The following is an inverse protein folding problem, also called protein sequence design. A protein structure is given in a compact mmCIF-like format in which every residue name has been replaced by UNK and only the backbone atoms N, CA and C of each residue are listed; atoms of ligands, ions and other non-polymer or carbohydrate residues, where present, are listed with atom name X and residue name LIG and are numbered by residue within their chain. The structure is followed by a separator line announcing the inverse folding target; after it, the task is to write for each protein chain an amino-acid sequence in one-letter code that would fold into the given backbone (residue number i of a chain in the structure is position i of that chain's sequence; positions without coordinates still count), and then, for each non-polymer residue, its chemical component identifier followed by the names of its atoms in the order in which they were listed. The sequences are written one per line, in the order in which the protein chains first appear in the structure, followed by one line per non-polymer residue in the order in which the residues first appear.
data_IF_648533281041
#
_entry.id   IF_648533281041
#
_cell.length_a   1.000
_cell.length_b   1.000
_cell.length_c   1.000
_cell.angle_alpha   90.00
_cell.angle_beta   90.00
_cell.angle_gamma   90.00
#
_symmetry.space_group_name_H-M   'P 1'
#
loop_
_entity.id
_entity.type
_entity.pdbx_description
1 polymer ?
#
# COMPACT_ATOMS: atom_id res chain seq x y z
N UNK A 1 -19.65 -19.89 -5.97
CA UNK A 1 -18.35 -19.48 -6.02
C UNK A 1 -18.65 -18.59 -4.39
N UNK A 2 -19.12 -18.09 -4.14
CA UNK A 2 -20.04 -16.50 -3.24
C UNK A 2 -20.62 -17.06 -1.86
N UNK A 3 -21.28 -18.27 -2.10
CA UNK A 3 -21.86 -19.20 -1.07
C UNK A 3 -20.86 -20.17 -0.14
N UNK A 4 -19.47 -20.71 -1.14
CA UNK A 4 -18.75 -21.16 -0.39
C UNK A 4 -17.85 -20.96 0.04
N UNK A 5 -17.45 -19.78 -0.45
CA UNK A 5 -16.16 -18.86 0.66
C UNK A 5 -17.08 -18.02 1.55
N UNK A 6 -18.48 -18.06 1.83
CA UNK A 6 -19.48 -18.09 3.34
C UNK A 6 -19.22 -18.53 3.86
N UNK A 7 -18.32 -20.08 3.47
CA UNK A 7 -18.43 -21.34 4.12
C UNK A 7 -20.17 -22.24 4.06
N UNK A 8 -21.06 -21.88 3.26
CA UNK A 8 -21.99 -22.99 2.80
C UNK A 8 -20.96 -24.03 2.40
N UNK A 9 -21.64 -25.52 2.16
CA UNK A 9 -21.26 -26.46 2.23
C UNK A 9 -21.25 -26.88 0.35
N UNK A 10 -20.58 -27.88 -0.06
CA UNK A 10 -20.42 -28.03 -1.70
C UNK A 10 -21.89 -28.16 -2.32
N UNK A 11 -22.59 -28.63 -1.82
CA UNK A 11 -24.07 -28.84 -1.92
C UNK A 11 -24.80 -27.65 -2.39
N UNK A 12 -24.93 -27.08 -1.30
CA UNK A 12 -25.59 -25.58 -1.18
C UNK A 12 -25.47 -24.30 -1.97
N UNK A 13 -23.86 -24.55 -2.09
CA UNK A 13 -23.04 -24.15 -3.63
C UNK A 13 -23.62 -24.06 -4.67
N UNK A 14 -23.76 -25.30 -4.84
CA UNK A 14 -23.71 -25.81 -6.14
C UNK A 14 -25.40 -25.40 -6.39
N UNK A 15 -26.33 -25.63 -5.45
CA UNK A 15 -27.89 -25.16 -5.62
C UNK A 15 -27.68 -23.77 -5.67
N UNK A 16 -27.13 -23.21 -4.94
CA UNK A 16 -27.17 -21.32 -5.51
C UNK A 16 -26.75 -21.16 -6.91
N UNK A 17 -25.69 -21.84 -7.37
CA UNK A 17 -25.18 -21.31 -8.75
C UNK A 17 -26.61 -22.22 -9.25
N UNK A 18 -27.01 -23.20 -9.58
CA UNK A 18 -28.08 -23.73 -10.09
C UNK A 18 -29.75 -22.99 -10.02
N UNK A 19 -29.62 -22.13 -8.93
CA UNK A 19 -30.98 -21.79 -9.02
C UNK A 19 -30.52 -20.30 -9.50
N UNK A 20 -29.13 -19.61 -9.44
CA UNK A 20 -29.34 -18.18 -10.17
C UNK A 20 -29.25 -18.50 -11.86
N UNK A 21 -28.58 -19.76 -11.88
CA UNK A 21 -28.70 -19.90 -13.72
C UNK A 21 -30.51 -20.47 -14.35
N UNK A 22 -31.34 -20.62 -13.30
CA UNK A 22 -32.32 -20.68 -13.27
C UNK A 22 -32.99 -19.64 -13.67
N UNK A 23 -32.90 -19.18 -12.75
CA UNK A 23 -33.65 -17.22 -12.48
C UNK A 23 -32.74 -16.53 -14.46
N UNK A 24 -31.65 -16.86 -14.73
CA UNK A 24 -31.38 -16.01 -15.84
C UNK A 24 -31.76 -16.86 -17.27
N UNK A 25 -31.85 -18.41 -17.23
CA UNK A 25 -32.03 -19.07 -18.35
C UNK A 25 -33.32 -19.65 -18.39
N UNK A 26 -34.08 -19.76 -17.44
CA UNK A 26 -34.87 -20.38 -17.07
C UNK A 26 -34.90 -21.77 -16.92
N UNK A 27 -35.94 -22.52 -15.84
CA UNK A 27 -35.45 -24.24 -14.60
C UNK A 27 -34.90 -25.72 -15.80
N UNK A 28 -35.70 -25.40 -17.22
CA UNK A 28 -34.88 -26.04 -17.70
C UNK A 28 -34.05 -26.54 -18.46
N UNK A 29 -33.14 -25.38 -18.43
CA UNK A 29 -31.63 -25.45 -18.45
C UNK A 29 -30.84 -25.52 -17.67
N UNK A 30 -31.19 -25.46 -16.01
CA UNK A 30 -30.41 -25.78 -14.84
C UNK A 30 -29.39 -26.51 -14.64
N UNK A 31 -28.50 -26.60 -13.99
CA UNK A 31 -27.63 -28.09 -13.62
C UNK A 31 -28.12 -28.66 -12.41
N UNK A 32 -28.19 -30.02 -12.72
CA UNK A 32 -28.56 -31.26 -11.21
C UNK A 32 -27.62 -31.54 -10.98
N UNK A 33 -27.84 -31.83 -9.39
CA UNK A 33 -27.41 -33.39 -8.80
C UNK A 33 -27.34 -34.78 -9.22
N UNK A 34 -26.38 -35.05 -10.10
CA UNK A 34 -26.62 -36.30 -10.47
C UNK A 34 -25.90 -37.71 -9.64
N UNK A 35 -26.29 -38.35 -9.45
CA UNK A 35 -25.85 -40.02 -7.89
C UNK A 35 -25.55 -40.99 -9.39
N UNK A 36 -24.14 -40.94 -8.92
CA UNK A 36 -23.64 -42.31 -10.03
C UNK A 36 -23.68 -43.56 -9.09
N UNK A 37 -24.45 -44.85 -9.21
CA UNK A 37 -24.58 -45.88 -9.14
C UNK A 37 -23.40 -46.64 -9.19
N UNK A 38 -22.66 -46.67 -10.65
CA UNK A 38 -21.60 -47.81 -10.91
C UNK A 38 -20.84 -46.66 -11.27
N UNK A 39 -19.29 -47.11 -11.61
CA UNK A 39 -18.31 -46.37 -12.12
C UNK A 39 -18.18 -46.32 -14.06
N UNK A 40 -18.83 -44.85 -14.17
CA UNK A 40 -18.60 -44.97 -15.66
C UNK A 40 -17.33 -44.40 -16.10
N UNK A 41 -16.32 -44.46 -16.34
CA UNK A 41 -15.49 -43.84 -17.56
C UNK A 41 -16.19 -43.38 -18.58
N UNK A 42 -15.19 -41.56 -19.09
CA UNK A 42 -15.82 -40.95 -20.01
C UNK A 42 -15.91 -41.77 -21.18
N UNK A 43 -17.39 -41.82 -21.56
CA UNK A 43 -17.68 -42.78 -22.70
C UNK A 43 -18.73 -42.13 -22.77
N UNK A 44 -19.12 -41.30 -24.08
CA UNK A 44 -20.21 -40.60 -24.34
C UNK A 44 -20.83 -41.36 -25.63
N UNK A 45 -21.90 -42.62 -25.06
CA UNK A 45 -22.29 -43.22 -26.35
C UNK A 45 -24.00 -43.01 -25.66
N UNK A 46 -24.76 -43.01 -26.21
CA UNK A 46 -26.64 -42.53 -26.80
C UNK A 46 -27.32 -42.33 -25.40
N UNK A 47 -27.07 -40.70 -25.55
CA UNK A 47 -28.25 -40.29 -25.35
C UNK A 47 -28.62 -39.59 -26.07
N UNK A 48 -30.05 -39.90 -26.89
CA UNK A 48 -30.78 -38.83 -27.34
C UNK A 48 -31.58 -37.88 -26.32
N UNK A 49 -31.50 -36.70 -26.66
CA UNK A 49 -31.98 -35.97 -26.06
C UNK A 49 -31.50 -34.70 -25.63
N UNK A 50 -31.97 -33.72 -25.50
CA UNK A 50 -31.79 -32.69 -25.82
C UNK A 50 -31.48 -31.87 -24.26
N UNK A 51 -30.88 -32.65 -23.15
CA UNK A 51 -30.71 -32.22 -21.85
C UNK A 51 -29.60 -32.12 -21.77
N UNK A 52 -29.25 -30.82 -21.32
CA UNK A 52 -27.41 -30.22 -20.98
C UNK A 52 -27.01 -31.21 -20.19
N UNK A 53 -25.74 -31.78 -20.13
CA UNK A 53 -24.84 -32.56 -19.87
C UNK A 53 -24.68 -31.76 -18.23
N UNK A 54 -24.19 -31.02 -18.20
CA UNK A 54 -23.74 -30.42 -17.08
C UNK A 54 -24.52 -30.32 -15.30
N UNK A 55 -23.53 -31.01 -14.15
CA UNK A 55 -24.14 -31.28 -13.18
C UNK A 55 -22.72 -31.90 -12.39
N UNK A 56 -23.15 -31.65 -10.85
CA UNK A 56 -22.32 -31.75 -9.68
C UNK A 56 -22.45 -33.35 -10.01
N UNK A 57 -22.03 -34.83 -10.58
CA UNK A 57 -21.49 -36.48 -9.90
C UNK A 57 -21.07 -36.33 -9.15
N UNK A 58 -21.78 -37.57 -7.83
CA UNK A 58 -21.28 -37.74 -6.93
C UNK A 58 -21.43 -39.80 -7.09
N UNK A 59 -20.30 -40.25 -6.12
CA UNK A 59 -20.80 -41.46 -6.04
C UNK A 59 -21.96 -42.09 -4.66
N UNK A 60 -22.37 -42.93 -5.00
CA UNK A 60 -23.33 -43.57 -3.84
C UNK A 60 -22.55 -43.71 -2.45
N UNK A 61 -21.50 -44.33 -2.75
CA UNK A 61 -20.14 -44.46 -1.53
C UNK A 61 -19.40 -43.22 -0.90
N UNK A 62 -19.81 -41.86 -2.05
CA UNK A 62 -19.11 -40.78 -1.39
C UNK A 62 -19.55 -39.57 -1.08
N UNK A 63 -21.18 -40.15 -0.20
CA UNK A 63 -22.05 -39.02 -0.61
C UNK A 63 -21.57 -37.89 0.33
N UNK A 64 -20.78 -38.22 1.23
CA UNK A 64 -20.27 -36.48 2.51
C UNK A 64 -19.21 -35.82 1.81
N UNK A 65 -18.47 -36.27 0.33
CA UNK A 65 -18.20 -34.51 -0.32
C UNK A 65 -19.41 -34.01 -0.56
N UNK A 66 -20.35 -33.86 -0.30
CA UNK A 66 -21.52 -33.03 -1.21
C UNK A 66 -21.56 -32.03 0.46
N UNK A 67 -20.78 -32.71 2.11
CA UNK A 67 -21.12 -31.74 2.99
C UNK A 67 -19.53 -31.07 3.00
N UNK A 68 -18.70 -31.04 2.02
CA UNK A 68 -17.36 -30.71 2.23
C UNK A 68 -17.55 -29.34 2.44
N UNK A 69 -17.31 -28.42 3.04
CA UNK A 69 -16.68 -27.22 3.23
C UNK A 69 -15.50 -26.67 2.62
N UNK A 70 -15.32 -25.39 2.35
CA UNK A 70 -14.23 -24.89 1.83
C UNK A 70 -12.93 -24.87 3.36
N UNK A 71 -11.77 -25.43 3.75
CA UNK A 71 -11.12 -25.21 4.37
C UNK A 71 -10.79 -23.93 4.88
N UNK A 72 -11.32 -23.29 6.21
CA UNK A 72 -11.48 -21.82 6.58
C UNK A 72 -9.76 -21.99 7.24
N UNK A 73 -9.78 -22.78 7.68
CA UNK A 73 -8.02 -23.21 8.06
C UNK A 73 -6.99 -23.34 6.95
N UNK A 74 -6.37 -22.54 6.33
CA UNK A 74 -5.12 -22.13 6.40
C UNK A 74 -4.13 -23.64 7.41
N UNK A 75 -3.66 -24.30 6.52
CA UNK A 75 -2.98 -25.05 7.85
C UNK A 75 -2.16 -24.56 8.20
N UNK A 76 -1.88 -23.95 9.06
CA UNK A 76 -0.63 -23.33 10.01
C UNK A 76 0.36 -23.90 10.09
N UNK A 77 1.37 -23.69 9.05
CA UNK A 77 2.39 -24.57 8.73
C UNK A 77 2.65 -25.28 10.72
N UNK A 78 2.57 -26.70 9.92
CA UNK A 78 3.12 -27.74 11.01
C UNK A 78 4.54 -27.30 12.26
N UNK A 79 3.98 -26.76 13.11
CA UNK A 79 5.19 -26.77 14.29
C UNK A 79 5.11 -25.39 14.92
N UNK A 80 4.31 -25.08 15.86
CA UNK A 80 3.92 -23.98 16.90
C UNK A 80 4.02 -24.53 18.26
N UNK A 81 5.07 -24.76 18.88
CA UNK A 81 4.62 -25.14 20.50
C UNK A 81 3.88 -24.24 20.84
N UNK A 82 2.57 -24.51 21.57
CA UNK A 82 1.74 -24.13 22.23
C UNK A 82 2.33 -23.56 23.80
N UNK A 83 3.50 -23.33 23.73
CA UNK A 83 3.73 -22.96 24.56
C UNK A 83 5.23 -22.52 24.31
N UNK A 84 5.79 -21.62 23.00
CA UNK A 84 6.38 -20.39 23.60
C UNK A 84 5.86 -19.41 23.65
N UNK A 85 6.52 -18.63 25.11
CA UNK A 85 6.17 -17.00 25.23
C UNK A 85 6.23 -16.83 24.25
N UNK A 86 5.19 -15.82 23.82
CA UNK A 86 4.53 -14.63 22.78
C UNK A 86 6.04 -13.59 22.71
N UNK A 87 7.56 -13.54 21.77
CA UNK A 87 8.57 -12.52 22.40
C UNK A 87 7.81 -11.61 21.04
N UNK A 88 7.80 -10.39 21.42
CA UNK A 88 7.03 -9.53 21.04
C UNK A 88 7.82 -8.54 19.85
N UNK A 89 7.93 -8.09 19.14
CA UNK A 89 8.68 -7.60 17.79
C UNK A 89 9.64 -8.72 17.37
N UNK A 90 9.97 -10.06 18.18
CA UNK A 90 10.71 -11.16 17.76
C UNK A 90 10.86 -11.48 16.38
N UNK A 91 10.02 -11.52 15.11
CA UNK A 91 9.80 -11.34 13.63
C UNK A 91 10.54 -10.65 13.48
N UNK A 92 10.38 -9.17 13.90
CA UNK A 92 10.30 -8.13 13.09
C UNK A 92 12.18 -8.02 12.91
N UNK A 93 12.54 -8.87 13.66
CA UNK A 93 14.68 -8.70 13.25
C UNK A 93 14.99 -9.46 12.50
N UNK A 94 14.35 -10.41 11.98
CA UNK A 94 14.58 -11.14 10.72
C UNK A 94 14.79 -10.06 9.62
N UNK A 95 14.01 -9.15 9.66
CA UNK A 95 14.19 -7.72 8.14
C UNK A 95 15.32 -7.09 8.54
N UNK A 96 16.36 -7.27 9.70
CA UNK A 96 18.07 -6.76 9.41
C UNK A 96 19.01 -7.24 8.42
N UNK A 97 18.57 -8.82 8.15
CA UNK A 97 19.13 -9.62 8.10
C UNK A 97 19.08 -9.11 6.49
N UNK A 98 17.78 -8.65 5.81
CA UNK A 98 17.73 -8.81 4.65
C UNK A 98 18.11 -7.57 4.17
N UNK A 99 17.59 -6.31 5.13
CA UNK A 99 18.18 -5.33 4.96
C UNK A 99 20.07 -5.13 4.63
N UNK A 100 20.45 -6.39 5.72
CA UNK A 100 22.44 -5.51 5.59
C UNK A 100 22.63 -6.70 4.01
N UNK A 101 21.82 -8.03 3.57
CA UNK A 101 21.85 -8.01 2.21
C UNK A 101 22.06 -7.23 1.02
N UNK A 102 21.37 -6.52 1.31
CA UNK A 102 21.16 -5.44 0.23
C UNK A 102 22.18 -3.74 0.20
N UNK A 103 22.53 -4.01 1.61
CA UNK A 103 23.10 -2.51 1.79
C UNK A 103 24.30 -3.22 2.90
N UNK A 104 25.51 -3.07 2.13
CA UNK A 104 26.71 -3.36 2.76
C UNK A 104 26.99 -2.62 4.34
N UNK A 105 26.81 -1.53 4.29
CA UNK A 105 27.08 -0.31 5.45
C UNK A 105 26.47 -0.73 6.31
N UNK A 106 25.39 -1.19 6.49
CA UNK A 106 24.37 -1.73 7.67
C UNK A 106 25.17 -2.71 8.12
N UNK A 107 25.37 -3.89 7.45
CA UNK A 107 25.99 -4.95 8.35
C UNK A 107 27.13 -4.78 9.23
N UNK A 108 28.01 -3.43 8.99
CA UNK A 108 29.03 -3.00 9.84
C UNK A 108 28.51 -2.17 11.55
N UNK A 109 26.88 -1.72 10.58
CA UNK A 109 26.50 -0.71 11.66
C UNK A 109 25.80 -2.34 12.84
N UNK A 110 25.08 -3.11 12.08
CA UNK A 110 24.55 -3.88 13.20
C UNK A 110 25.53 -4.57 13.90
N UNK A 111 26.37 -5.18 13.29
CA UNK A 111 27.44 -5.82 14.06
C UNK A 111 28.33 -5.25 15.48
N UNK A 112 28.04 -3.56 15.02
CA UNK A 112 28.37 -2.66 16.11
C UNK A 112 27.49 -2.54 17.23
N UNK A 113 26.15 -2.84 17.23
CA UNK A 113 25.43 -2.34 17.78
C UNK A 113 24.75 -3.76 18.88
N UNK A 114 24.81 -3.29 20.26
CA UNK A 114 24.14 -4.33 21.13
C UNK A 114 23.07 -4.46 21.64
N UNK A 115 22.40 -3.20 21.40
CA UNK A 115 20.97 -2.86 21.97
C UNK A 115 19.80 -2.75 20.97
N UNK A 116 19.28 -4.08 21.31
CA UNK A 116 17.45 -4.34 20.57
C UNK A 116 17.06 -2.91 20.39
N UNK A 117 17.09 -1.65 20.76
CA UNK A 117 16.37 -0.51 20.64
C UNK A 117 17.23 0.30 19.54
N UNK A 118 18.42 -0.10 19.61
CA UNK A 118 19.33 0.71 18.49
C UNK A 118 19.24 -0.05 17.25
N UNK A 119 18.44 -1.25 17.33
CA UNK A 119 18.44 -2.45 16.02
C UNK A 119 16.79 -2.10 15.25
N UNK A 120 16.39 -1.97 16.24
CA UNK A 120 14.70 -1.57 15.79
C UNK A 120 14.80 -0.32 14.99
N UNK A 121 15.25 0.64 15.36
CA UNK A 121 15.44 2.14 15.27
C UNK A 121 16.27 1.95 13.54
N UNK A 122 17.11 0.75 13.36
CA UNK A 122 17.89 1.18 12.15
C UNK A 122 16.56 0.67 11.22
N UNK A 123 15.76 -0.34 11.74
CA UNK A 123 14.91 -0.90 10.45
C UNK A 123 13.98 0.56 10.28
N UNK A 124 13.80 1.18 11.30
CA UNK A 124 12.57 2.05 11.36
C UNK A 124 13.39 3.28 10.70
N UNK A 125 14.26 3.73 10.34
CA UNK A 125 15.33 4.99 10.10
C UNK A 125 15.41 4.26 8.67
N UNK A 126 15.70 2.96 7.79
CA UNK A 126 16.12 2.59 6.40
C UNK A 126 14.56 2.06 6.19
N UNK A 127 13.59 2.27 6.58
CA UNK A 127 12.25 2.08 5.71
C UNK A 127 11.58 3.49 5.24
N UNK A 128 10.64 3.75 3.91
CA UNK A 128 10.30 5.15 3.53
C UNK A 128 9.31 5.39 4.57
N UNK A 129 9.28 6.68 5.45
CA UNK A 129 7.95 7.42 6.12
C UNK A 129 6.91 6.66 6.86
N UNK A 130 6.20 6.51 5.48
CA UNK A 130 4.94 6.24 5.68
C UNK A 130 5.14 4.30 5.74
N UNK A 131 6.10 3.68 6.02
CA UNK A 131 6.27 2.40 6.40
C UNK A 131 6.74 2.36 7.90
N UNK A 132 7.97 3.37 7.70
CA UNK A 132 9.33 3.41 9.28
C UNK A 132 8.56 4.06 10.49
N UNK A 133 6.70 5.06 10.12
CA UNK A 133 6.10 5.75 11.19
C UNK A 133 5.20 4.27 11.75
N UNK A 134 4.94 3.77 11.05
CA UNK A 134 3.66 2.18 11.18
C UNK A 134 4.41 1.03 12.21
N UNK A 135 5.83 1.06 11.56
CA UNK A 135 6.96 0.16 12.21
C UNK A 135 7.37 0.87 13.76
N UNK A 136 7.45 2.01 13.51
CA UNK A 136 7.60 2.66 14.77
C UNK A 136 6.83 2.79 16.09
N UNK A 137 5.37 2.74 15.27
CA UNK A 137 4.19 2.33 16.86
C UNK A 137 4.18 1.27 16.96
N UNK A 138 4.52 0.24 16.20
CA UNK A 138 4.32 -1.12 16.67
C UNK A 138 5.73 -1.71 17.72
N UNK A 139 6.41 -0.84 17.60
CA UNK A 139 7.72 -1.19 18.57
C UNK A 139 7.50 -0.26 20.01
N UNK A 140 6.79 0.78 19.83
CA UNK A 140 6.49 1.64 20.58
C UNK A 140 6.22 1.11 22.20
N UNK A 141 6.27 1.94 23.21
CA UNK A 141 6.31 1.66 24.21
C UNK A 141 4.39 1.58 24.73
N UNK A 142 3.80 2.11 23.81
CA UNK A 142 2.03 1.97 23.96
C UNK A 142 1.58 0.58 24.75
N UNK A 143 1.13 0.62 26.00
CA UNK A 143 0.27 -0.67 25.96
C UNK A 143 -0.17 -1.05 25.66
N UNK A 144 -1.44 -0.14 24.13
CA UNK A 144 -1.99 -1.16 23.29
C UNK A 144 -1.33 -1.98 22.62
N UNK A 145 -0.01 -1.37 22.19
CA UNK A 145 0.87 -2.25 21.47
C UNK A 145 1.49 -3.34 22.27
N UNK A 146 2.06 -3.17 23.81
CA UNK A 146 2.68 -3.92 24.17
C UNK A 146 2.17 -5.63 24.62
N UNK A 147 0.74 -5.85 24.22
CA UNK A 147 -0.21 -7.26 24.77
C UNK A 147 -0.79 -7.42 23.34
N UNK A 148 -0.80 -8.43 23.16
CA UNK A 148 -1.18 -9.09 22.03
C UNK A 148 -3.04 -9.22 22.24
N UNK A 149 -3.60 -8.72 20.97
CA UNK A 149 -5.22 -8.04 20.58
C UNK A 149 -5.36 -7.11 19.82
N UNK A 150 -6.70 -7.19 19.80
CA UNK A 150 -7.25 -6.39 18.68
C UNK A 150 -6.60 -4.79 18.29
N UNK A 151 -6.08 -3.80 19.00
CA UNK A 151 -5.53 -3.10 18.46
C UNK A 151 -4.31 -3.45 18.21
N UNK A 152 -3.51 -4.48 18.49
CA UNK A 152 -2.08 -4.09 17.87
C UNK A 152 -2.32 -5.36 16.53
N UNK A 153 -3.44 -5.77 16.56
CA UNK A 153 -3.36 -6.79 15.01
C UNK A 153 -3.89 -5.82 14.02
N UNK A 154 -4.57 -4.35 14.57
CA UNK A 154 -5.08 -3.48 13.61
C UNK A 154 -3.72 -2.82 13.23
N UNK A 155 -2.97 -2.28 13.66
CA UNK A 155 -1.49 -1.82 13.73
C UNK A 155 -0.74 -2.87 13.13
N UNK A 156 -0.65 -4.13 12.99
CA UNK A 156 0.44 -4.38 11.81
C UNK A 156 -0.43 -4.73 10.37
N UNK A 157 -2.01 -4.76 10.85
CA UNK A 157 -2.71 -4.98 9.21
C UNK A 157 -2.12 -3.83 8.47
N UNK A 158 -2.67 -2.17 9.64
CA UNK A 158 -2.29 -1.09 9.01
C UNK A 158 -0.82 -0.50 8.78
N UNK A 159 0.35 -1.70 8.96
CA UNK A 159 1.43 -1.79 8.80
C UNK A 159 1.43 -2.40 7.22
N UNK A 160 0.99 -3.80 7.04
CA UNK A 160 1.04 -4.31 6.02
C UNK A 160 0.32 -3.25 4.70
N UNK A 161 -0.12 -2.55 4.64
CA UNK A 161 -1.64 -1.97 3.95
C UNK A 161 -0.71 -0.49 3.57
N UNK A 162 -0.15 -0.02 4.60
CA UNK A 162 0.64 1.47 4.04
C UNK A 162 2.11 0.98 3.40
N UNK A 163 2.98 -0.30 3.66
CA UNK A 163 3.45 -0.94 2.86
C UNK A 163 3.27 -1.21 1.39
N UNK A 164 1.88 -2.13 1.36
CA UNK A 164 1.05 -2.30 -0.16
C UNK A 164 0.79 -0.95 -0.62
N UNK A 165 0.00 -0.46 -0.22
CA UNK A 165 0.27 0.99 -1.14
C UNK A 165 1.41 2.07 -1.44
N UNK A 166 2.29 1.80 -0.39
CA UNK A 166 3.21 2.57 -1.03
C UNK A 166 4.00 1.72 -2.75
N UNK A 167 3.81 0.46 -2.66
CA UNK A 167 4.36 -0.01 -3.82
C UNK A 167 3.42 0.39 -5.01
N UNK A 168 2.48 0.12 -4.63
CA UNK A 168 1.33 0.47 -5.48
C UNK A 168 1.07 1.86 -5.56
N UNK A 169 1.23 3.03 -5.68
CA UNK A 169 1.92 4.10 -5.45
C UNK A 169 3.02 4.54 -6.47
N UNK A 170 4.14 3.80 -6.03
CA UNK A 170 5.26 4.19 -6.44
C UNK A 170 5.38 3.29 -7.92
N UNK A 171 4.88 2.66 -7.86
CA UNK A 171 5.05 2.05 -9.74
C UNK A 171 3.63 2.91 -10.26
N UNK A 172 2.56 3.41 -9.79
CA UNK A 172 1.84 3.86 -10.53
C UNK A 172 2.18 5.21 -11.37
N UNK A 173 2.98 5.71 -10.40
CA UNK A 173 3.38 6.92 -10.52
C UNK A 173 4.79 6.62 -11.49
N UNK A 174 5.51 5.94 -11.58
CA UNK A 174 6.25 5.16 -12.84
C UNK A 174 5.97 4.95 -14.36
N UNK A 175 4.80 4.18 -14.08
CA UNK A 175 3.60 3.79 -15.44
C UNK A 175 2.94 5.24 -15.93
N UNK A 176 2.68 6.18 -14.66
CA UNK A 176 2.49 7.62 -15.51
C UNK A 176 3.26 8.19 -16.45
N UNK A 177 4.62 8.54 -15.50
CA UNK A 177 6.07 8.66 -16.35
C UNK A 177 6.20 8.26 -17.03
N UNK A 178 5.64 7.03 -17.72
CA UNK A 178 5.94 6.51 -19.02
C UNK A 178 4.68 7.18 -20.20
N UNK A 179 3.89 6.80 -19.64
CA UNK A 179 2.67 7.14 -20.17
C UNK A 179 3.10 8.87 -21.14
N UNK A 180 3.28 9.68 -20.38
CA UNK A 180 3.65 10.65 -20.58
C UNK A 180 4.95 10.93 -21.27
N UNK A 181 5.85 10.05 -21.21
CA UNK A 181 6.75 10.00 -22.14
C UNK A 181 6.53 9.28 -23.77
N UNK A 182 5.50 8.97 -23.63
CA UNK A 182 4.95 8.17 -24.73
C UNK A 182 5.78 6.73 -24.79
N UNK A 183 5.97 5.99 -24.05
CA UNK A 183 7.05 4.71 -24.10
C UNK A 183 5.37 4.06 -23.76
N UNK A 184 4.37 4.00 -23.36
CA UNK A 184 3.07 3.49 -22.99
C UNK A 184 2.33 3.84 -23.70
N UNK A 185 1.17 3.15 -24.26
CA UNK A 185 0.02 3.56 -24.67
C UNK A 185 -1.03 3.37 -23.93
N UNK A 186 -2.18 3.97 -24.43
CA UNK A 186 -3.19 4.69 -23.51
C UNK A 186 -4.07 3.53 -23.17
N UNK A 187 -4.13 2.25 -24.02
CA UNK A 187 -5.14 0.96 -24.14
C UNK A 187 -5.12 0.15 -23.45
N UNK A 188 -3.94 -0.06 -22.69
CA UNK A 188 -2.98 -1.49 -22.06
C UNK A 188 -3.87 -1.33 -20.62
N UNK A 189 -4.67 -0.31 -20.14
CA UNK A 189 -4.49 -0.66 -18.34
C UNK A 189 -5.84 0.31 -18.47
N UNK A 190 -6.55 -0.46 -18.07
CA UNK A 190 -7.87 0.35 -16.68
C UNK A 190 -7.81 0.46 -15.63
N UNK A 191 -7.94 1.78 -15.93
CA UNK A 191 -7.75 2.25 -14.42
C UNK A 191 -8.33 3.63 -13.89
N UNK A 192 -9.78 3.88 -14.33
CA UNK A 192 -11.16 4.00 -13.72
C UNK A 192 -11.16 3.50 -12.56
N UNK A 193 -11.17 2.75 -12.34
CA UNK A 193 -11.62 1.69 -10.71
C UNK A 193 -10.03 2.41 -9.63
N UNK A 194 -8.77 2.46 -10.02
CA UNK A 194 -7.53 2.66 -9.33
C UNK A 194 -7.78 4.37 -8.75
N UNK A 195 -8.07 5.03 -9.84
CA UNK A 195 -8.59 6.36 -9.37
C UNK A 195 -9.58 7.26 -8.87
N UNK A 196 -10.86 6.20 -9.13
CA UNK A 196 -12.08 6.35 -8.75
C UNK A 196 -12.77 5.81 -7.62
N UNK A 197 -11.59 5.19 -6.48
CA UNK A 197 -11.90 4.72 -4.93
C UNK A 197 -12.77 5.57 -4.61
N UNK A 198 -13.91 4.75 -4.55
CA UNK A 198 -14.72 5.50 -3.31
C UNK A 198 -14.57 5.08 -1.76
N UNK A 199 -14.82 5.54 -1.17
CA UNK A 199 -14.72 5.79 0.39
C UNK A 199 -14.86 3.95 0.51
N UNK A 200 -15.99 3.52 0.18
CA UNK A 200 -16.28 2.22 0.37
C UNK A 200 -15.41 1.04 -0.15
N UNK A 201 -14.81 1.27 -1.46
CA UNK A 201 -13.79 0.56 -1.86
C UNK A 201 -12.44 0.80 -0.65
N UNK A 202 -12.75 1.69 -0.97
CA UNK A 202 -10.82 2.12 -0.30
C UNK A 202 -10.62 1.17 0.42
N UNK A 203 -11.82 0.92 1.21
CA UNK A 203 -11.31 -0.60 2.67
C UNK A 203 -11.23 -1.76 2.15
N UNK A 204 -11.42 -1.73 0.77
CA UNK A 204 -11.24 -2.95 0.12
C UNK A 204 -10.42 -3.01 -0.88
N UNK A 205 -10.14 -2.36 -1.71
CA UNK A 205 -9.12 -2.47 -2.36
C UNK A 205 -7.58 -3.03 -2.30
N UNK A 206 -7.25 -4.01 -3.04
CA UNK A 206 -6.30 -4.88 -3.22
C UNK A 206 -4.56 -3.74 -3.47
N UNK A 207 -4.37 -3.42 -2.87
CA UNK A 207 -3.12 -3.05 -3.20
C UNK A 207 -1.52 -3.65 -3.98
N UNK A 208 -2.12 -5.16 -3.39
CA UNK A 208 -0.94 -5.93 -4.21
C UNK A 208 -1.37 -6.42 -5.05
N UNK A 209 -2.76 -6.87 -5.87
CA UNK A 209 -3.14 -6.92 -6.64
C UNK A 209 -2.86 -5.85 -7.97
N UNK A 210 -3.69 -5.04 -7.32
CA UNK A 210 -3.15 -3.86 -7.90
C UNK A 210 -1.09 -3.19 -8.65
N UNK A 211 -0.83 -3.38 -7.69
CA UNK A 211 0.51 -3.29 -7.62
C UNK A 211 0.88 -4.25 -8.94
N UNK A 212 1.07 -6.07 -8.61
CA UNK A 212 1.08 -7.08 -9.50
C UNK A 212 0.50 -6.35 -11.01
N UNK A 213 -0.43 -6.02 -11.67
CA UNK A 213 -1.43 -5.50 -12.64
C UNK A 213 0.05 -4.43 -13.43
N UNK A 214 0.19 -3.12 -12.36
CA UNK A 214 0.62 -2.61 -12.87
C UNK A 214 2.03 -2.81 -13.25
N UNK A 215 2.86 -3.76 -12.92
CA UNK A 215 4.11 -4.39 -13.07
C UNK A 215 4.22 -5.19 -14.28
N UNK A 216 3.05 -5.92 -14.38
CA UNK A 216 3.34 -6.78 -15.40
C UNK A 216 2.84 -5.72 -16.85
N UNK A 217 2.15 -4.65 -17.08
CA UNK A 217 1.78 -3.92 -17.98
C UNK A 217 3.68 -3.20 -18.51
N UNK A 218 4.36 -2.63 -17.14
CA UNK A 218 5.49 -2.71 -17.30
C UNK A 218 6.38 -3.69 -17.79
N UNK A 219 6.24 -4.40 -17.82
CA UNK A 219 7.19 -5.52 -17.83
C UNK A 219 7.19 -6.23 -19.63
N UNK A 220 5.78 -6.07 -19.94
CA UNK A 220 5.78 -6.47 -21.19
C UNK A 220 5.73 -5.57 -22.19
N UNK A 221 6.12 -4.01 -21.46
CA UNK A 221 6.33 -3.23 -22.48
C UNK A 221 7.89 -3.23 -22.64
N UNK A 222 8.57 -4.23 -22.12
CA UNK A 222 10.08 -4.06 -21.37
C UNK A 222 10.51 -2.55 -21.07
N UNK A 223 9.87 -2.16 -20.12
CA UNK A 223 10.40 -1.19 -19.61
C UNK A 223 10.70 -1.71 -18.13
N UNK A 224 12.09 -1.41 -17.52
CA UNK A 224 12.64 -1.53 -16.20
C UNK A 224 11.85 -0.83 -15.34
N UNK A 225 11.12 -1.54 -14.12
CA UNK A 225 11.25 -0.88 -12.89
C UNK A 225 12.07 -0.23 -12.34
N UNK A 226 11.71 1.17 -11.65
CA UNK A 226 12.49 2.19 -10.92
C UNK A 226 13.04 1.49 -10.09
N UNK A 227 12.36 0.48 -8.81
CA UNK A 227 12.59 -0.33 -8.20
C UNK A 227 13.23 -1.30 -8.31
N UNK A 228 14.55 -1.71 -9.06
CA UNK A 228 15.19 -2.90 -9.57
C UNK A 228 14.54 -3.88 -8.91
N UNK A 229 14.53 -4.19 -7.79
CA UNK A 229 14.37 -5.28 -6.65
C UNK A 229 13.17 -5.85 -7.08
N UNK A 230 12.39 -4.57 -7.36
CA UNK A 230 10.72 -5.43 -7.05
C UNK A 230 10.23 -6.54 -7.80
N UNK A 231 10.82 -6.71 -8.70
CA UNK A 231 10.81 -7.79 -9.79
C UNK A 231 10.97 -9.01 -8.93
N UNK A 232 11.73 -8.84 -8.56
CA UNK A 232 12.06 -10.15 -7.61
C UNK A 232 11.18 -10.76 -6.61
N UNK A 233 10.43 -9.75 -6.01
CA UNK A 233 9.74 -9.40 -5.28
C UNK A 233 8.68 -10.12 -5.72
N UNK A 234 8.04 -9.21 -6.58
CA UNK A 234 7.20 -9.49 -7.60
C UNK A 234 7.00 -11.11 -8.09
N UNK A 235 7.86 -11.78 -8.46
CA UNK A 235 8.12 -13.00 -9.18
C UNK A 235 8.11 -13.89 -7.81
N UNK A 236 8.33 -13.78 -6.46
CA UNK A 236 8.15 -14.43 -5.10
C UNK A 236 6.37 -14.97 -5.36
N UNK A 237 5.70 -13.72 -5.34
CA UNK A 237 4.53 -13.43 -5.93
C UNK A 237 4.17 -14.60 -6.77
N UNK A 238 4.42 -14.59 -7.56
CA UNK A 238 3.83 -15.47 -8.90
C UNK A 238 4.13 -16.87 -8.49
N UNK A 239 5.48 -17.21 -7.96
CA UNK A 239 5.90 -18.21 -7.67
C UNK A 239 5.00 -19.06 -6.64
N UNK A 240 4.02 -18.46 -5.68
CA UNK A 240 3.23 -18.81 -4.31
C UNK A 240 4.42 -19.06 -3.31
N UNK A 241 5.57 -18.32 -3.70
CA UNK A 241 6.54 -18.31 -2.39
C UNK A 241 6.19 -17.81 -0.63
N UNK A 242 6.88 -17.85 0.29
CA UNK A 242 6.44 -17.49 1.46
C UNK A 242 5.80 -15.97 1.76
N UNK A 243 6.00 -15.26 0.56
CA UNK A 243 5.51 -14.28 -0.11
C UNK A 243 4.45 -14.00 -0.25
N UNK A 244 3.52 -14.86 -0.77
CA UNK A 244 2.54 -15.20 -1.44
C UNK A 244 1.55 -15.48 -0.28
N UNK A 245 2.41 -16.24 1.01
CA UNK A 245 1.59 -16.99 2.18
C UNK A 245 1.49 -15.85 3.17
N UNK A 246 2.63 -15.11 2.95
CA UNK A 246 1.96 -13.43 3.91
C UNK A 246 0.62 -13.03 3.48
N UNK A 247 0.80 -12.39 2.14
CA UNK A 247 0.05 -11.88 1.32
C UNK A 247 -1.36 -12.34 1.47
N UNK A 248 -1.52 -13.47 1.31
CA UNK A 248 -2.80 -14.02 1.48
C UNK A 248 -3.34 -13.66 2.71
N UNK A 249 -2.47 -14.56 3.69
CA UNK A 249 -3.03 -14.56 4.99
C UNK A 249 -3.24 -12.81 6.03
N UNK A 250 -2.53 -11.91 5.78
CA UNK A 250 -3.24 -10.46 5.67
C UNK A 250 -4.27 -10.25 5.48
N UNK A 251 -4.24 -10.58 3.60
CA UNK A 251 -5.65 -10.25 3.33
C UNK A 251 -6.91 -11.28 3.88
N UNK A 252 -6.76 -12.41 4.19
CA UNK A 252 -7.66 -12.65 5.03
C UNK A 252 -8.52 -12.03 6.53
N UNK A 253 -7.40 -11.36 6.85
CA UNK A 253 -7.52 -10.70 8.26
C UNK A 253 -8.21 -9.81 7.82
N UNK A 254 -7.97 -8.89 6.52
CA UNK A 254 -8.55 -7.69 6.32
C UNK A 254 -9.63 -7.74 6.05
N UNK A 255 -10.32 -8.96 5.56
CA UNK A 255 -11.42 -9.29 5.18
C UNK A 255 -12.25 -9.75 6.34
N UNK A 256 -11.60 -9.92 7.35
CA UNK A 256 -12.46 -10.33 8.88
C UNK A 256 -12.33 -9.43 10.17
N UNK A 257 -11.72 -8.52 9.79
CA UNK A 257 -11.94 -7.21 10.71
C UNK A 257 -13.65 -6.87 10.52
N UNK A 258 -14.06 -6.11 9.35
CA UNK A 258 -14.86 -6.19 9.12
C UNK A 258 -15.92 -7.02 10.03
N UNK A 259 -15.86 -7.83 10.43
CA UNK A 259 -16.76 -8.70 11.26
C UNK A 259 -15.87 -8.52 12.93
N UNK A 260 -15.66 -7.35 13.62
CA UNK A 260 -15.35 -7.68 14.82
C UNK A 260 -15.39 -8.75 15.55
N UNK A 261 -16.52 -9.12 15.90
CA UNK A 261 -17.61 -9.74 17.41
C UNK A 261 -16.50 -11.57 17.34
N UNK A 262 -16.34 -11.85 16.09
CA UNK A 262 -15.83 -13.40 15.79
C UNK A 262 -14.13 -12.91 15.98
N UNK A 263 -13.11 -12.10 16.18
CA UNK A 263 -11.99 -11.87 16.04
C UNK A 263 -11.83 -11.57 17.41
N UNK A 264 -12.30 -10.78 18.32
CA UNK A 264 -11.62 -10.35 19.85
C UNK A 264 -11.01 -11.35 20.53
N UNK A 265 -12.03 -12.80 20.65
CA UNK A 265 -11.26 -14.04 20.91
C UNK A 265 -10.46 -14.88 20.99
N UNK A 266 -9.92 -14.39 19.16
CA UNK A 266 -8.44 -15.35 18.58
C UNK A 266 -7.70 -14.42 18.02
N UNK A 267 -7.70 -12.98 18.64
CA UNK A 267 -6.80 -11.42 18.66
C UNK A 267 -5.68 -11.97 18.83
N UNK A 268 -5.35 -12.56 20.20
CA UNK A 268 -4.20 -12.83 20.87
C UNK A 268 -3.25 -13.72 19.74
N UNK A 269 -3.81 -14.72 19.60
CA UNK A 269 -2.75 -16.08 18.96
C UNK A 269 -2.57 -15.76 16.89
N UNK A 270 -3.54 -14.78 16.58
CA UNK A 270 -3.52 -13.97 15.22
C UNK A 270 -2.12 -12.82 15.46
N UNK A 271 -1.93 -12.08 16.56
CA UNK A 271 -0.68 -11.53 16.74
C UNK A 271 0.88 -11.78 16.39
N UNK A 272 0.79 -13.36 16.92
CA UNK A 272 2.07 -13.61 16.30
C UNK A 272 2.06 -14.24 15.04
N UNK A 273 0.66 -14.82 14.47
CA UNK A 273 0.98 -15.26 13.23
C UNK A 273 1.38 -13.57 12.30
N UNK A 274 0.43 -12.59 12.30
CA UNK A 274 0.36 -11.49 11.96
C UNK A 274 1.81 -10.83 11.79
N UNK A 275 2.79 -10.98 13.08
CA UNK A 275 3.77 -10.41 13.27
C UNK A 275 5.13 -11.24 12.26
N UNK A 276 5.00 -12.66 12.12
CA UNK A 276 5.35 -13.62 11.21
C UNK A 276 5.16 -13.21 9.79
N UNK A 277 3.98 -13.27 9.51
CA UNK A 277 3.78 -12.55 8.02
C UNK A 277 4.04 -11.36 7.81
N UNK A 278 3.84 -10.62 8.88
CA UNK A 278 4.10 -8.99 8.23
C UNK A 278 6.04 -9.04 8.18
N UNK A 279 6.54 -9.73 8.93
CA UNK A 279 8.26 -9.64 8.97
C UNK A 279 8.36 -10.36 7.49
N UNK A 280 8.00 -11.21 7.11
CA UNK A 280 8.54 -12.17 5.71
C UNK A 280 7.52 -10.96 5.01
N UNK A 281 6.67 -10.20 4.54
CA UNK A 281 6.60 -9.22 3.50
C UNK A 281 7.22 -7.76 4.09
N UNK A 282 7.82 -7.42 4.79
CA UNK A 282 8.54 -6.19 4.83
C UNK A 282 10.18 -6.86 4.27
N UNK A 283 10.43 -7.99 4.78
CA UNK A 283 11.84 -8.51 4.44
C UNK A 283 11.79 -8.57 3.08
N UNK A 284 10.88 -9.15 2.42
CA UNK A 284 10.45 -9.07 0.94
C UNK A 284 10.77 -7.35 -0.12
N UNK A 285 10.53 -6.30 1.09
CA UNK A 285 10.66 -5.13 0.55
C UNK A 285 11.88 -4.30 1.59
N UNK A 286 12.96 -5.43 2.00
CA UNK A 286 14.47 -4.58 2.61
C UNK A 286 15.07 -4.11 2.07
N UNK A 287 15.06 -4.17 0.20
CA UNK A 287 15.56 -3.93 -0.79
C UNK A 287 15.39 -1.77 -0.76
N UNK A 288 14.41 -1.14 -0.04
CA UNK A 288 14.15 -0.02 0.18
C UNK A 288 15.14 0.74 0.84
N UNK A 289 16.16 0.14 1.55
CA UNK A 289 17.28 0.54 2.27
C UNK A 289 18.23 1.48 1.02
N UNK A 290 18.07 0.78 0.45
CA UNK A 290 18.83 1.26 -1.34
C UNK A 290 18.44 2.57 -2.23
N UNK A 291 17.00 3.04 -1.38
CA UNK A 291 16.33 4.18 -1.51
C UNK A 291 15.91 5.69 -0.77
N UNK A 292 15.84 6.49 -1.33
CA UNK A 292 15.90 7.32 -0.24
C UNK A 292 14.06 8.74 -0.85
N UNK A 293 13.14 8.51 0.23
CA UNK A 293 12.38 9.07 0.58
C UNK A 293 12.75 10.45 0.58
N UNK A 294 12.46 11.93 -0.29
CA UNK A 294 12.66 12.98 0.11
C UNK A 294 11.68 13.88 -0.30
N UNK A 295 11.32 15.10 0.20
CA UNK A 295 10.34 15.68 -0.24
C UNK A 295 11.30 17.19 -0.69
N UNK A 296 10.79 17.82 -1.70
CA UNK A 296 11.42 19.32 -2.46
C UNK A 296 10.26 20.05 -2.08
N UNK A 297 10.56 21.00 -1.26
CA UNK A 297 9.67 22.14 -0.78
C UNK A 297 9.97 23.59 -1.41
N UNK A 298 11.18 23.45 -2.39
CA UNK A 298 11.43 24.51 -3.22
C UNK A 298 12.49 24.68 -3.56
N UNK A 299 12.79 25.23 -5.07
CA UNK A 299 13.82 25.64 -5.93
C UNK A 299 14.25 26.95 -6.18
N UNK A 300 15.35 27.29 -5.65
CA UNK A 300 15.84 28.71 -6.44
C UNK A 300 16.96 28.85 -7.00
N UNK A 301 16.78 29.34 -8.55
CA UNK A 301 17.55 29.81 -9.71
C UNK A 301 18.26 30.45 -9.12
N UNK A 302 19.54 30.73 -9.01
CA UNK A 302 20.79 31.13 -9.07
C UNK A 302 21.40 31.65 -10.05
N UNK A 303 21.24 32.71 -10.74
CA UNK A 303 21.91 33.07 -12.29
C UNK A 303 23.33 34.31 -11.80
N UNK A 304 24.47 34.01 -11.35
CA UNK A 304 25.11 35.21 -11.07
C UNK A 304 26.09 35.69 -12.85
N UNK A 305 26.05 36.71 -13.02
CA UNK A 305 27.16 37.55 -13.82
C UNK A 305 28.45 36.87 -13.76
N UNK A 306 28.68 35.96 -14.82
CA UNK A 306 29.85 34.79 -15.30
C UNK A 306 29.88 34.02 -14.49
N UNK A 307 29.19 33.39 -14.24
CA UNK A 307 29.07 31.67 -13.13
C UNK A 307 27.45 31.27 -13.96
N UNK A 308 28.24 29.55 -14.08
CA UNK A 308 27.05 29.02 -14.30
C UNK A 308 26.00 28.70 -13.76
N UNK A 309 24.72 28.83 -14.13
CA UNK A 309 23.55 28.44 -13.04
C UNK A 309 23.78 27.47 -12.57
N UNK A 310 22.94 27.60 -11.47
CA UNK A 310 22.52 26.42 -10.48
C UNK A 310 21.18 27.03 -9.87
N UNK A 311 21.45 25.40 -9.25
CA UNK A 311 19.86 25.14 -9.27
C UNK A 311 19.71 25.15 -7.35
N UNK A 312 19.17 25.81 -6.46
CA UNK A 312 19.40 25.59 -4.97
C UNK A 312 18.13 24.44 -4.21
N UNK A 313 18.19 23.24 -4.11
CA UNK A 313 16.76 22.60 -3.85
C UNK A 313 16.35 22.93 -2.30
N UNK A 314 15.90 23.10 -1.54
CA UNK A 314 15.28 22.70 -0.25
C UNK A 314 14.74 21.57 -0.13
N UNK A 315 15.49 20.31 0.44
CA UNK A 315 15.40 19.30 0.66
C UNK A 315 15.10 18.87 1.69
N UNK A 316 14.46 17.79 2.33
CA UNK A 316 13.92 17.08 3.47
C UNK A 316 14.19 15.92 3.43
N UNK A 317 14.29 15.00 3.89
CA UNK A 317 14.56 13.55 3.81
C UNK A 317 13.66 13.15 5.05
N UNK A 318 12.17 12.25 4.04
CA UNK A 318 11.35 11.52 4.66
C UNK A 318 11.56 10.34 4.91
N UNK A 319 12.55 9.78 6.34
CA UNK A 319 12.59 8.66 6.65
C UNK A 319 12.54 8.94 8.22
N UNK A 320 11.73 7.52 8.65
CA UNK A 320 11.22 7.39 10.19
C UNK A 320 12.33 7.78 11.28
N UNK A 321 12.35 9.02 11.61
CA UNK A 321 13.39 9.21 12.76
C UNK A 321 12.76 9.02 14.54
N UNK A 322 13.10 8.50 15.24
CA UNK A 322 11.93 8.55 16.18
C UNK A 322 11.61 10.31 17.13
N UNK A 323 12.52 11.16 16.38
CA UNK A 323 11.66 12.62 16.92
C UNK A 323 10.83 13.06 16.12
N UNK A 324 10.02 12.20 15.16
CA UNK A 324 9.12 13.19 14.13
C UNK A 324 9.73 14.29 13.31
N UNK A 325 10.53 14.54 13.03
CA UNK A 325 11.37 16.03 12.79
C UNK A 325 12.08 15.69 11.49
N UNK A 326 11.88 16.43 10.39
CA UNK A 326 12.26 16.29 9.26
C UNK A 326 13.66 16.65 9.75
N UNK A 327 14.33 15.90 9.14
CA UNK A 327 16.14 16.24 9.16
C UNK A 327 16.21 17.11 7.68
N UNK A 328 15.48 18.73 7.81
CA UNK A 328 15.62 19.42 6.90
C UNK A 328 17.32 19.49 6.57
N UNK A 329 17.80 19.30 5.43
CA UNK A 329 19.20 19.61 4.93
C UNK A 329 19.72 21.63 5.74
N UNK A 330 19.90 21.51 6.75
CA UNK A 330 20.35 23.12 6.99
C UNK A 330 20.85 24.20 5.88
N UNK A 331 21.18 23.53 4.95
CA UNK A 331 21.38 24.42 3.81
C UNK A 331 20.64 23.43 2.49
N UNK A 332 20.21 24.62 1.39
CA UNK A 332 20.09 23.85 0.22
C UNK A 332 21.21 23.00 -0.67
N UNK A 333 20.70 22.00 -0.91
CA UNK A 333 21.81 21.60 -1.81
C UNK A 333 22.08 22.50 -3.53
N UNK A 334 23.03 22.71 -4.11
CA UNK A 334 22.96 23.31 -5.19
C UNK A 334 23.74 22.00 -6.10
N UNK A 335 22.53 22.12 -7.37
CA UNK A 335 22.82 21.34 -8.23
C UNK A 335 22.96 21.72 -9.99
N UNK A 336 22.97 21.05 -10.80
CA UNK A 336 23.06 21.82 -12.61
C UNK A 336 21.78 21.49 -13.00
N UNK A 337 20.71 20.17 -12.28
CA UNK A 337 19.69 20.09 -12.84
C UNK A 337 18.65 20.44 -11.75
N UNK A 338 17.28 20.97 -12.11
CA UNK A 338 16.18 20.80 -11.62
C UNK A 338 15.52 19.84 -11.16
N UNK A 339 14.68 19.43 -9.99
CA UNK A 339 13.74 18.34 -10.04
C UNK A 339 12.42 19.30 -9.98
N UNK A 340 11.48 18.60 -9.75
CA UNK A 340 10.03 18.96 -9.49
C UNK A 340 9.96 19.75 -8.16
N UNK A 341 9.34 20.86 -8.32
CA UNK A 341 9.08 21.87 -7.12
C UNK A 341 7.78 21.24 -6.34
N UNK A 342 7.47 21.31 -4.93
CA UNK A 342 6.49 20.77 -4.24
C UNK A 342 6.05 19.27 -4.40
N UNK A 343 6.90 19.02 -4.12
CA UNK A 343 6.83 16.90 -4.99
C UNK A 343 7.72 16.13 -3.48
N UNK A 344 7.11 15.03 -3.64
CA UNK A 344 7.35 13.78 -2.94
C UNK A 344 8.26 13.21 -4.07
N UNK A 345 9.55 12.85 -3.50
CA UNK A 345 10.65 12.29 -4.65
C UNK A 345 11.38 10.80 -4.40
N UNK A 346 12.15 9.69 -4.81
CA UNK A 346 12.18 8.74 -4.62
C UNK A 346 13.94 8.98 -5.17
N UNK A 347 14.80 8.54 -4.57
CA UNK A 347 16.16 8.73 -4.79
C UNK A 347 16.90 7.32 -4.98
N UNK A 348 17.82 7.44 -6.07
CA UNK A 348 18.51 6.20 -5.53
C UNK A 348 19.65 6.38 -4.51
N UNK A 349 20.15 7.99 -4.72
CA UNK A 349 21.45 8.39 -3.59
C UNK A 349 21.15 9.57 -3.99
N UNK A 350 22.02 10.54 -2.64
CA UNK A 350 21.89 11.88 -2.62
C UNK A 350 22.87 12.58 -3.51
N UNK A 351 23.67 11.95 -4.01
CA UNK A 351 25.09 12.19 -4.64
C UNK A 351 24.46 12.53 -5.81
N UNK A 352 24.05 11.83 -6.71
CA UNK A 352 23.42 12.42 -8.26
C UNK A 352 21.54 12.04 -7.95
N UNK A 353 21.19 13.67 -8.28
CA UNK A 353 19.80 13.47 -8.42
C UNK A 353 18.77 13.17 -9.25
N UNK A 354 19.65 12.63 -10.32
CA UNK A 354 18.78 11.72 -11.17
C UNK A 354 20.03 10.17 -11.70
N UNK A 355 19.13 9.78 -11.79
CA UNK A 355 17.20 9.07 -12.25
C UNK A 355 16.77 9.16 -10.86
N UNK A 356 15.24 10.15 -10.61
CA UNK A 356 14.23 10.09 -9.60
C UNK A 356 12.83 9.97 -9.95
N UNK A 357 11.99 9.18 -9.11
CA UNK A 357 10.64 9.10 -9.40
C UNK A 357 9.56 10.01 -8.53
N UNK A 358 9.17 10.73 -9.00
CA UNK A 358 7.90 11.57 -9.07
C UNK A 358 6.72 11.11 -8.36
N UNK A 359 6.45 11.08 -6.92
CA UNK A 359 5.47 10.50 -5.98
C UNK A 359 4.37 11.70 -5.96
N UNK A 360 4.85 12.78 -6.69
CA UNK A 360 3.37 13.44 -6.38
C UNK A 360 2.65 13.38 -7.51
N UNK A 361 1.14 13.63 -7.11
CA UNK A 361 0.47 13.57 -6.33
C UNK A 361 0.05 12.61 -5.27
N UNK A 362 0.74 11.55 -5.85
CA UNK A 362 0.27 10.27 -4.49
C UNK A 362 0.27 10.36 -3.27
N UNK A 363 1.96 10.99 -3.18
CA UNK A 363 2.40 11.55 -1.98
C UNK A 363 2.58 12.87 -1.65
N UNK A 364 2.25 13.57 -0.89
CA UNK A 364 2.33 14.95 -0.59
C UNK A 364 3.05 15.66 0.99
N UNK A 365 4.00 15.93 0.82
CA UNK A 365 4.06 17.12 2.00
C UNK A 365 3.26 18.08 2.41
N UNK A 366 2.48 18.21 3.51
CA UNK A 366 1.68 19.62 3.71
C UNK A 366 2.20 20.47 3.66
N UNK A 367 3.56 20.96 4.09
CA UNK A 367 4.70 22.14 5.06
C UNK A 367 5.00 22.58 3.34
N UNK A 368 5.47 21.43 2.01
CA UNK A 368 5.69 21.99 0.56
C UNK A 368 4.28 23.33 0.40
N UNK A 369 3.33 23.15 0.76
CA UNK A 369 2.42 23.98 -0.27
C UNK A 369 2.17 25.02 1.25
N UNK A 370 3.02 25.04 1.98
CA UNK A 370 2.46 26.37 3.50
C UNK A 370 3.18 27.37 2.62
N UNK A 371 3.03 28.82 3.12
CA UNK A 371 3.21 29.69 3.13
C UNK A 371 4.80 30.22 3.48
N UNK A 372 5.20 29.27 4.41
CA UNK A 372 6.28 29.61 5.52
C UNK A 372 7.15 27.67 4.87
N UNK A 373 7.37 27.57 3.31
CA UNK A 373 7.65 26.37 3.47
C UNK A 373 9.16 25.43 4.08
N UNK A 374 10.02 26.55 4.26
CA UNK A 374 11.49 26.62 5.05
C UNK A 374 11.11 26.61 6.01
N UNK A 375 10.55 27.07 6.95
CA UNK A 375 10.17 27.33 8.28
C UNK A 375 9.56 26.23 9.31
N UNK A 376 8.92 25.37 8.48
CA UNK A 376 8.62 24.10 9.51
C UNK A 376 9.08 23.12 9.57
N UNK A 377 9.16 22.98 10.97
CA UNK A 377 9.84 21.18 10.79
C UNK A 377 9.38 19.83 10.97
N UNK A 378 8.25 20.42 11.39
CA UNK A 378 7.09 18.91 11.19
C UNK A 378 7.43 18.43 10.18
N UNK A 379 6.94 16.85 9.93
CA UNK A 379 6.74 16.33 9.09
C UNK A 379 5.51 16.13 9.22
N UNK A 380 4.58 16.54 8.14
CA UNK A 380 3.46 16.31 7.36
C UNK A 380 3.26 15.54 6.05
N UNK A 381 3.71 14.11 6.27
CA UNK A 381 3.45 13.45 4.92
C UNK A 381 2.34 13.16 4.48
N UNK A 382 1.22 12.92 3.69
CA UNK A 382 -0.03 12.64 3.69
C UNK A 382 -0.12 11.87 2.22
N UNK A 383 -0.85 10.80 2.10
CA UNK A 383 -1.24 9.48 1.01
C UNK A 383 -2.70 10.25 0.21
N UNK A 384 -2.35 9.62 -0.95
CA UNK A 384 -4.13 9.71 -1.43
C UNK A 384 -5.08 8.54 -1.33
N UNK A 385 -5.88 8.88 -1.45
CA UNK A 385 -6.85 7.48 -0.23
C UNK A 385 -7.70 7.41 -1.12
N UNK A 386 -8.94 8.23 -1.43
CA UNK A 386 -10.25 7.91 -2.12
C UNK A 386 -10.95 9.30 -3.01
N UNK A 387 -11.52 9.40 -3.99
CA UNK A 387 -11.95 10.60 -4.61
C UNK A 387 -13.66 10.58 -3.77
N UNK A 388 -13.62 11.98 -3.17
CA UNK A 388 -15.30 12.67 -2.99
C UNK A 388 -16.14 13.42 -3.83
N UNK A 389 -16.57 13.03 -4.97
CA UNK A 389 -17.10 14.11 -6.09
C UNK A 389 -15.79 14.38 -6.86
N UNK A 390 -15.40 15.67 -6.67
CA UNK A 390 -14.91 16.48 -7.60
C UNK A 390 -12.99 16.84 -6.61
N UNK A 391 -13.09 16.24 -5.32
CA UNK A 391 -12.22 16.71 -4.27
C UNK A 391 -11.72 15.12 -4.17
N UNK A 392 -9.97 15.18 -4.06
CA UNK A 392 -8.99 14.12 -3.79
C UNK A 392 -8.85 14.28 -2.20
N UNK A 393 -8.83 13.05 -1.65
CA UNK A 393 -9.17 13.21 -0.10
C UNK A 393 -7.44 12.44 -0.14
N UNK A 394 -6.82 13.33 1.03
CA UNK A 394 -5.67 12.63 1.60
C UNK A 394 -4.98 11.73 2.92
N UNK A 395 -4.50 10.89 3.54
CA UNK A 395 -4.92 10.67 4.70
C UNK A 395 -3.52 10.92 5.17
N UNK A 396 -3.14 11.42 6.34
CA UNK A 396 -1.72 11.74 6.93
C UNK A 396 -1.45 10.03 6.96
N UNK A 397 -0.47 9.57 6.47
CA UNK A 397 1.04 8.85 6.42
C UNK A 397 1.12 7.78 7.75
N UNK A 398 0.87 8.73 8.62
CA UNK A 398 0.89 7.99 10.07
C UNK A 398 -0.01 8.00 11.09
N UNK A 399 -1.36 8.28 10.35
CA UNK A 399 -2.67 7.35 10.98
C UNK A 399 -3.17 5.89 10.66
N UNK A 400 -4.06 5.22 10.86
CA UNK A 400 -4.74 3.89 10.88
C UNK A 400 -5.34 3.87 9.82
N UNK A 401 -5.29 3.58 8.83
CA UNK A 401 -5.84 3.44 7.15
C UNK A 401 -7.17 2.95 7.27
N UNK A 402 -7.14 1.87 8.18
CA UNK A 402 -8.72 1.08 8.67
C UNK A 402 -9.64 1.71 9.38
N UNK A 403 -9.27 2.89 9.70
CA UNK A 403 -10.54 3.91 10.91
C UNK A 403 -10.09 5.22 10.15
N UNK A 404 -9.51 5.21 9.22
CA UNK A 404 -9.01 6.62 8.46
C UNK A 404 -10.73 7.55 7.78
N UNK A 405 -11.74 6.58 7.59
CA UNK A 405 -12.42 7.43 6.65
C UNK A 405 -13.28 7.92 8.49
N UNK A 406 -13.16 7.54 9.46
CA UNK A 406 -13.89 8.38 10.88
C UNK A 406 -13.12 9.24 11.26
N UNK A 407 -12.10 9.17 10.85
CA UNK A 407 -11.16 10.88 11.96
C UNK A 407 -10.97 11.54 10.95
N UNK A 408 -12.10 12.79 10.82
CA UNK A 408 -11.57 13.99 9.60
C UNK A 408 -10.05 14.62 9.58
N UNK A 409 -10.23 14.74 11.02
CA UNK A 409 -9.23 15.57 11.72
C UNK A 409 -7.67 14.93 10.77
N UNK A 410 -7.16 13.41 10.14
CA UNK A 410 -6.39 13.26 9.67
C UNK A 410 -6.53 13.42 8.23
N UNK A 411 -7.27 14.09 7.70
CA UNK A 411 -7.85 14.07 6.46
C UNK A 411 -7.33 15.78 5.65
N UNK A 412 -6.96 15.79 4.27
CA UNK A 412 -6.73 16.69 3.57
C UNK A 412 -7.43 16.79 2.49
N UNK A 413 -8.55 17.51 2.37
CA UNK A 413 -8.90 17.98 1.04
C UNK A 413 -8.59 18.73 -0.12
N UNK A 414 -8.03 18.53 -1.70
CA UNK A 414 -7.71 19.55 -2.32
C UNK A 414 -8.87 20.58 -2.45
N UNK A 415 -9.90 20.72 -2.10
CA UNK A 415 -11.13 21.85 -2.14
C UNK A 415 -10.77 22.92 -0.59
N UNK A 416 -9.68 22.27 0.39
CA UNK A 416 -9.35 23.12 1.54
C UNK A 416 -8.95 24.25 1.45
N UNK A 417 -9.83 25.15 1.73
CA UNK A 417 -9.22 26.61 1.89
C UNK A 417 -7.98 26.44 3.51
N UNK A 418 -6.78 26.81 2.99
CA UNK A 418 -6.07 26.83 5.10
C UNK A 418 -6.65 28.49 5.73
N UNK A 419 -7.27 28.05 6.33
CA UNK A 419 -7.35 28.72 7.74
C UNK A 419 -6.66 29.44 8.26
N UNK A 420 -5.84 30.88 8.16
CA UNK A 420 -5.00 31.59 8.56
C UNK A 420 -4.90 31.53 10.50
N UNK A 421 -4.05 30.59 10.52
CA UNK A 421 -3.63 30.67 12.14
C UNK A 421 -3.57 31.92 12.75
N UNK A 422 -4.14 32.64 13.79
CA UNK A 422 -4.86 33.86 14.10
C UNK A 422 -3.72 34.29 14.99
N UNK A 423 -2.44 33.45 15.41
CA UNK A 423 -1.68 33.58 16.64
C UNK A 423 -0.65 34.72 16.01
N UNK A 424 -0.41 34.71 14.98
CA UNK A 424 0.60 35.99 14.56
C UNK A 424 0.39 37.27 14.08
N UNK A 425 -0.73 37.72 14.18
CA UNK A 425 -1.37 38.92 13.78
C UNK A 425 -0.69 40.29 14.61
N UNK A 426 -0.17 40.18 15.36
CA UNK A 426 0.27 41.25 16.24
C UNK A 426 1.54 41.90 15.84
N UNK A 427 2.18 41.18 14.77
CA UNK A 427 3.74 42.24 14.75
C UNK A 427 4.03 42.57 13.58
N UNK A 428 3.12 41.93 12.43
CA UNK A 428 4.24 42.60 10.83
C UNK A 428 2.34 43.09 10.18
N UNK A 429 2.01 44.42 10.77
CA UNK A 429 1.35 45.56 10.00
C UNK A 429 2.73 47.08 9.60
N UNK A 430 2.91 46.82 8.26
CA UNK A 430 2.77 48.44 7.52
C UNK A 430 3.09 48.14 6.00
N UNK A 431 3.93 47.06 5.44
CA UNK A 431 4.22 46.83 4.44
C UNK A 431 4.02 45.67 3.12
N UNK A 432 2.56 45.16 3.66
CA UNK A 432 1.92 44.34 2.81
C UNK A 432 0.85 44.19 2.55
N UNK A 433 0.10 45.49 2.18
CA UNK A 433 -1.06 45.23 1.85
C UNK A 433 -1.56 45.58 0.81
N UNK A 434 -0.92 44.66 -0.53
CA UNK A 434 -1.00 44.64 -1.93
C UNK A 434 -1.06 42.95 -2.82
N UNK A 435 -1.56 42.35 -1.34
CA UNK A 435 -1.14 40.70 -2.56
C UNK A 435 -2.33 39.89 -1.80
N UNK A 436 -3.58 40.78 -1.37
CA UNK A 436 -4.90 40.23 -0.51
C UNK A 436 -6.04 39.94 -1.58
N UNK A 437 -5.95 39.52 -2.83
CA UNK A 437 -6.66 39.02 -3.33
C UNK A 437 -6.76 37.75 -4.21
N UNK A 438 -6.33 37.13 -3.62
CA UNK A 438 -6.21 35.66 -3.94
C UNK A 438 -6.36 34.62 -2.67
N UNK A 439 -7.91 34.38 -2.33
CA UNK A 439 -7.52 33.27 -1.47
C UNK A 439 -7.53 31.86 -2.41
N UNK A 440 -5.91 31.72 -2.80
CA UNK A 440 -5.63 30.62 -3.05
C UNK A 440 -5.20 29.34 -2.54
N UNK A 441 -6.27 28.41 -2.91
CA UNK A 441 -6.65 27.36 -2.66
C UNK A 441 -5.02 26.45 -2.73
N UNK A 442 -4.09 26.29 -1.83
CA UNK A 442 -2.69 25.77 -2.49
C UNK A 442 -2.75 24.14 -2.71
N UNK A 443 -3.97 23.74 -2.57
CA UNK A 443 -4.00 22.52 -2.88
C UNK A 443 -4.36 22.22 -4.39
N UNK A 444 -5.22 23.38 -5.34
CA UNK A 444 -5.21 23.05 -6.79
C UNK A 444 -4.37 22.65 -7.83
N UNK A 445 -3.01 22.87 -7.33
CA UNK A 445 -1.83 22.35 -8.31
C UNK A 445 -2.07 20.37 -8.33
N UNK A 446 -2.79 19.97 -7.49
CA UNK A 446 -3.09 18.78 -7.22
C UNK A 446 -4.30 18.52 -7.84
N UNK A 447 -5.05 18.51 -7.54
CA UNK A 447 -6.36 19.01 -8.51
C UNK A 447 -5.98 18.71 -10.09
N UNK A 448 -5.38 20.04 -10.77
CA UNK A 448 -4.62 19.72 -12.01
C UNK A 448 -3.91 18.34 -12.43
N UNK A 449 -2.80 18.16 -11.49
CA UNK A 449 -2.34 17.16 -12.01
C UNK A 449 -3.15 16.11 -11.99
N UNK A 450 -4.08 15.66 -11.26
CA UNK A 450 -4.82 14.48 -11.03
C UNK A 450 -6.06 14.40 -12.42
N UNK A 451 -6.44 15.68 -13.00
CA UNK A 451 -7.11 15.57 -14.04
C UNK A 451 -6.28 15.85 -15.22
N UNK A 452 -4.93 15.86 -15.26
CA UNK A 452 -3.93 15.71 -16.72
C UNK A 452 -3.69 14.22 -16.71
N UNK A 453 -3.79 13.59 -15.66
CA UNK A 453 -3.69 12.22 -15.21
C UNK A 453 -4.91 11.54 -16.17
N UNK A 454 -5.78 11.96 -15.82
CA UNK A 454 -7.54 11.15 -16.10
C UNK A 454 -7.45 11.60 -17.32
N UNK A 455 -6.94 12.65 -17.92
CA UNK A 455 -7.31 13.22 -19.59
C UNK A 455 -6.26 12.40 -20.65
N UNK A 456 -4.92 12.31 -19.97
CA UNK A 456 -4.49 11.58 -20.60
C UNK A 456 -4.74 9.95 -20.82
N UNK A 457 -5.98 9.38 -20.06
CA UNK A 457 -6.18 7.98 -20.13
C UNK A 457 -7.39 7.86 -20.47
N UNK A 458 -8.15 8.65 -20.96
CA UNK A 458 -9.48 8.79 -21.78
C UNK A 458 -9.62 9.27 -23.23
N UNK A 459 -8.20 9.56 -23.36
CA UNK A 459 -8.08 9.77 -24.88
C UNK A 459 -7.55 8.76 -25.78
#
# INVERSE_FOLDING_TARGET
YQKLANGGTLAQSFEHACASLAFEHGAERAPRLYRLEESRGAGFEDAEGEDMPWGLFYKAENAEVLDWVLPRQLSLSAGFDEASSFELNGYIYSILGEMAANNSKLEEDIQSMEDDRELLELIIKNFPWNIGAQVGKLVSNDPAMLHPGLPRLEQLLNTYLSAAQFMFFTTLSQVWDECNSGQLAESDIDFEEAFCITPDEFSHFDYVAGFRQLLNVLTNHGIAPFLEEIAHFSKGLDEKQEAYDAYLFMESIRHRLNQPENLQTQAGLLCEDAEYFLSVFLSGLAFMVNYQLVTVRDIVFCNYRHRPAEYRHYLGRLNAHTEARLGLFREPRAYKDFLDSDSVILLKGLETIKPYLNLSPFFIDKNAYSRDKLNSPAMDLFTFSFCKGKEYIYIKSSSNLLQASKLEHNQLSTGLEVKQDSRNRRLKSKYLKQRDEDKAKPFIVLEEQFEKLRNIWQQ
#
